data_IF_070624933558
#
_entry.id   IF_070624933558
#
_cell.length_a   1.000
_cell.length_b   1.000
_cell.length_c   1.000
_cell.angle_alpha   90.00
_cell.angle_beta   90.00
_cell.angle_gamma   90.00
#
_symmetry.space_group_name_H-M   'P 1'
#
loop_
_entity.id
_entity.type
_entity.pdbx_description
1 polymer ?
#
# COMPACT_ATOMS: atom_id res chain seq x y z
N UNK A 1 16.08 -18.00 -42.25
CA UNK A 1 15.37 -19.41 -42.17
C UNK A 1 16.14 -19.94 -40.79
N UNK A 2 15.96 -19.89 -39.92
CA UNK A 2 14.49 -19.66 -38.87
C UNK A 2 14.62 -19.60 -38.10
N UNK A 3 13.65 -19.54 -37.41
CA UNK A 3 13.91 -18.79 -35.69
C UNK A 3 13.63 -20.05 -34.64
N UNK A 4 13.90 -20.19 -33.45
CA UNK A 4 13.88 -21.31 -32.52
C UNK A 4 12.99 -20.28 -31.13
N UNK A 5 12.43 -20.77 -30.61
CA UNK A 5 11.18 -20.45 -29.43
C UNK A 5 11.39 -20.38 -28.28
N UNK A 6 11.74 -19.17 -27.69
CA UNK A 6 12.21 -19.35 -25.94
C UNK A 6 10.43 -19.24 -25.52
N UNK A 7 10.51 -20.87 -25.26
CA UNK A 7 9.19 -20.89 -24.54
C UNK A 7 9.30 -22.03 -23.21
N UNK A 8 10.00 -22.33 -23.11
CA UNK A 8 10.12 -23.23 -21.25
C UNK A 8 11.36 -22.84 -20.44
N UNK A 9 10.97 -22.21 -19.35
CA UNK A 9 12.03 -21.88 -18.64
C UNK A 9 11.23 -20.99 -17.17
N UNK A 10 9.18 -21.33 -16.64
CA UNK A 10 9.50 -20.84 -15.53
C UNK A 10 8.16 -21.79 -15.27
N UNK A 11 8.11 -22.03 -14.02
CA UNK A 11 7.78 -23.02 -13.10
C UNK A 11 8.37 -23.95 -12.54
N UNK A 12 9.13 -23.51 -11.31
CA UNK A 12 9.59 -24.40 -10.11
C UNK A 12 9.07 -22.93 -8.52
N UNK A 13 7.59 -22.39 -8.54
CA UNK A 13 7.38 -21.67 -7.62
C UNK A 13 7.30 -23.03 -6.25
N UNK A 14 7.15 -22.45 -5.08
CA UNK A 14 7.28 -23.55 -3.93
C UNK A 14 5.79 -24.38 -4.04
N UNK A 15 6.09 -25.65 -3.21
CA UNK A 15 5.44 -26.82 -3.82
C UNK A 15 3.90 -26.53 -3.38
N UNK A 16 3.66 -25.33 -2.63
CA UNK A 16 2.04 -25.33 -1.87
C UNK A 16 1.47 -24.94 -3.05
N UNK A 17 2.28 -24.01 -4.02
CA UNK A 17 1.26 -23.19 -4.97
C UNK A 17 0.58 -23.61 -6.07
N UNK A 18 0.90 -25.17 -6.54
CA UNK A 18 0.56 -25.34 -7.45
C UNK A 18 -0.97 -26.02 -7.52
N UNK A 19 -1.71 -26.03 -6.33
CA UNK A 19 -3.00 -26.47 -5.83
C UNK A 19 -3.78 -25.76 -5.61
N UNK A 20 -3.34 -24.04 -5.78
CA UNK A 20 -4.76 -23.13 -5.16
C UNK A 20 -5.17 -22.61 -6.88
N UNK A 21 -4.53 -22.84 -8.03
CA UNK A 21 -5.04 -21.94 -8.87
C UNK A 21 -5.63 -23.27 -10.14
N UNK A 22 -7.09 -23.65 -9.70
CA UNK A 22 -7.53 -24.13 -10.47
C UNK A 22 -8.27 -22.56 -11.40
N UNK A 23 -7.82 -22.80 -12.39
CA UNK A 23 -8.46 -21.14 -13.03
C UNK A 23 -9.95 -22.39 -14.07
N UNK A 24 -10.81 -21.76 -13.06
CA UNK A 24 -12.21 -22.37 -13.59
C UNK A 24 -12.63 -21.25 -15.24
N UNK A 25 -12.65 -22.37 -16.18
CA UNK A 25 -13.31 -21.58 -17.44
C UNK A 25 -13.88 -20.88 -17.45
N UNK A 26 -14.40 -19.56 -17.70
CA UNK A 26 -15.58 -18.77 -18.01
C UNK A 26 -17.04 -19.61 -18.02
N UNK A 27 -17.64 -20.22 -17.18
CA UNK A 27 -18.87 -19.94 -17.56
C UNK A 27 -19.77 -19.13 -17.93
N UNK A 28 -20.12 -19.28 -19.70
CA UNK A 28 -20.99 -17.76 -20.03
C UNK A 28 -22.62 -17.66 -19.31
N UNK A 29 -22.43 -17.26 -18.76
CA UNK A 29 -23.75 -16.25 -18.45
C UNK A 29 -25.15 -16.36 -19.60
N UNK A 30 -25.69 -16.74 -19.65
CA UNK A 30 -27.04 -16.79 -20.39
C UNK A 30 -28.36 -15.96 -20.46
N UNK A 31 -28.54 -14.97 -20.38
CA UNK A 31 -29.26 -14.37 -20.58
C UNK A 31 -30.87 -14.53 -20.55
N UNK A 32 -31.68 -14.91 -19.39
CA UNK A 32 -32.85 -15.01 -19.13
C UNK A 32 -33.51 -14.06 -19.47
N UNK A 33 -34.80 -13.81 -20.50
CA UNK A 33 -35.44 -12.87 -20.86
C UNK A 33 -37.00 -13.52 -19.71
N UNK A 34 -37.34 -12.64 -18.93
CA UNK A 34 -38.94 -13.21 -18.67
C UNK A 34 -39.83 -11.80 -18.88
N UNK A 35 -40.77 -12.62 -19.72
CA UNK A 35 -42.30 -11.81 -20.49
C UNK A 35 -43.26 -11.27 -19.30
N UNK A 36 -43.47 -10.09 -19.61
CA UNK A 36 -44.53 -8.80 -18.63
C UNK A 36 -45.68 -9.09 -19.08
N UNK A 37 -46.42 -10.35 -18.37
CA UNK A 37 -47.56 -10.42 -17.68
C UNK A 37 -48.51 -9.27 -17.52
N UNK A 38 -49.44 -8.82 -17.95
CA UNK A 38 -50.29 -7.41 -18.36
C UNK A 38 -51.44 -7.97 -16.96
N UNK A 39 -51.57 -7.50 -15.35
CA UNK A 39 -52.59 -7.43 -14.95
C UNK A 39 -53.09 -6.60 -14.71
N UNK A 40 -54.43 -6.25 -15.23
CA UNK A 40 -55.49 -4.38 -14.57
C UNK A 40 -55.94 -4.57 -13.33
N UNK A 41 -55.95 -3.75 -12.51
CA UNK A 41 -56.91 -3.48 -11.38
C UNK A 41 -57.84 -2.64 -11.97
N UNK A 42 -58.96 -3.89 -11.47
CA UNK A 42 -60.58 -3.17 -11.53
C UNK A 42 -60.83 -2.21 -10.62
N UNK A 43 -62.03 -0.80 -10.84
CA UNK A 43 -62.18 -0.01 -9.99
C UNK A 43 -63.63 -0.50 -9.01
N UNK A 44 -62.70 0.48 -7.84
CA UNK A 44 -63.95 0.90 -6.91
C UNK A 44 -63.89 2.23 -5.99
N UNK A 45 -63.38 3.35 -6.14
CA UNK A 45 -64.60 4.58 -6.12
C UNK A 45 -64.89 3.96 -3.98
N UNK A 46 -64.86 5.20 -3.20
CA UNK A 46 -64.94 6.44 -3.78
C UNK A 46 -64.58 7.41 -2.09
N UNK A 47 -64.56 8.61 -2.59
CA UNK A 47 -63.88 9.82 -1.18
C UNK A 47 -63.43 10.14 -0.62
N UNK A 48 -62.27 11.07 -0.94
CA UNK A 48 -61.55 12.29 -0.88
C UNK A 48 -61.68 12.95 0.59
N UNK A 49 -61.13 13.86 1.05
CA UNK A 49 -59.64 14.18 1.30
C UNK A 49 -58.68 14.57 2.27
N UNK A 50 -57.35 15.00 2.57
CA UNK A 50 -56.65 15.75 3.02
C UNK A 50 -55.71 15.03 4.30
N UNK A 51 -54.38 16.21 3.94
CA UNK A 51 -53.24 15.82 4.36
C UNK A 51 -52.39 14.10 4.73
N UNK A 52 -51.08 14.46 4.16
CA UNK A 52 -49.93 14.83 4.58
C UNK A 52 -48.44 14.37 3.56
N UNK A 53 -47.74 15.93 3.20
CA UNK A 53 -46.77 15.66 2.60
C UNK A 53 -45.84 14.36 3.21
N UNK A 54 -45.73 13.43 2.38
CA UNK A 54 -45.00 12.02 2.84
C UNK A 54 -44.28 11.41 1.52
N UNK A 55 -42.85 12.07 1.25
CA UNK A 55 -42.25 11.57 0.16
C UNK A 55 -40.86 10.93 0.08
N UNK A 56 -41.71 9.81 1.30
CA UNK A 56 -40.29 8.90 1.46
C UNK A 56 -40.24 7.37 0.63
N UNK A 57 -40.39 7.62 -0.69
CA UNK A 57 -39.54 6.60 -1.69
C UNK A 57 -38.43 5.86 -0.47
N UNK A 58 -38.81 4.24 -0.60
CA UNK A 58 -37.93 3.48 -0.40
C UNK A 58 -37.22 3.03 -1.59
N UNK A 59 -36.42 3.31 -1.21
CA UNK A 59 -34.82 3.40 -2.20
C UNK A 59 -34.14 1.83 -1.36
N UNK A 60 -34.92 0.41 -2.04
CA UNK A 60 -34.67 -0.67 -2.66
C UNK A 60 -33.50 -1.01 -3.86
N UNK A 61 -32.81 -0.59 -3.70
CA UNK A 61 -31.42 -1.70 -4.84
C UNK A 61 -30.30 -1.51 -3.76
N UNK A 62 -30.36 -2.57 -2.69
CA UNK A 62 -28.91 -3.52 -2.61
C UNK A 62 -28.18 -3.56 -3.57
N UNK A 63 -26.94 -2.57 -3.44
CA UNK A 63 -25.81 -2.44 -4.34
C UNK A 63 -25.12 -3.85 -4.04
N UNK A 64 -24.90 -4.78 -5.40
CA UNK A 64 -24.39 -5.98 -4.61
C UNK A 64 -22.94 -5.71 -4.61
N UNK A 65 -22.94 -6.19 -3.24
CA UNK A 65 -21.50 -5.98 -2.28
C UNK A 65 -20.62 -6.95 -3.08
N UNK A 66 -20.01 -6.80 -4.27
CA UNK A 66 -19.31 -7.52 -4.75
C UNK A 66 -18.11 -8.18 -3.64
N UNK A 67 -18.65 -9.42 -3.19
CA UNK A 67 -17.88 -10.24 -2.19
C UNK A 67 -16.30 -10.26 -2.49
N UNK A 68 -15.19 -9.46 -1.76
CA UNK A 68 -14.27 -8.77 -1.36
C UNK A 68 -13.40 -10.82 -1.20
N UNK A 69 -12.76 -10.56 -2.38
CA UNK A 69 -12.21 -11.77 -3.07
C UNK A 69 -11.28 -12.11 -1.67
N UNK A 70 -12.00 -12.50 -0.29
CA UNK A 70 -10.64 -13.28 1.04
C UNK A 70 -10.37 -14.64 0.46
N UNK A 71 -9.18 -14.98 0.67
CA UNK A 71 -8.99 -16.45 1.00
C UNK A 71 -9.50 -17.46 1.98
N UNK A 72 -10.43 -17.88 1.90
CA UNK A 72 -11.00 -18.87 3.11
C UNK A 72 -9.91 -19.29 3.37
N UNK A 73 -10.13 -19.40 5.09
CA UNK A 73 -9.16 -19.99 5.97
C UNK A 73 -9.73 -21.86 5.86
N UNK A 74 -8.63 -22.84 5.68
CA UNK A 74 -8.88 -23.51 4.87
C UNK A 74 -8.44 -24.47 6.12
N UNK A 75 -7.26 -24.69 7.13
CA UNK A 75 -6.68 -24.96 8.12
C UNK A 75 -6.78 -24.84 9.64
N UNK A 76 -7.28 -23.26 9.65
CA UNK A 76 -7.53 -22.52 10.87
C UNK A 76 -6.40 -22.11 11.28
N UNK A 77 -6.05 -22.99 12.91
CA UNK A 77 -4.65 -22.32 13.65
C UNK A 77 -3.49 -23.01 13.07
N UNK A 78 -3.57 -24.08 12.18
CA UNK A 78 -2.48 -24.87 11.50
C UNK A 78 -2.01 -23.79 10.18
N UNK A 79 -2.22 -22.48 9.83
CA UNK A 79 -1.84 -21.65 8.95
C UNK A 79 -0.79 -20.54 9.75
N UNK A 80 -0.49 -20.60 10.74
CA UNK A 80 0.42 -20.07 11.70
C UNK A 80 1.72 -20.50 11.82
N UNK A 81 1.99 -22.16 11.07
CA UNK A 81 3.12 -23.38 11.76
C UNK A 81 3.18 -23.87 9.69
N UNK A 82 4.75 -23.44 10.00
CA UNK A 82 4.82 -24.38 8.70
C UNK A 82 4.70 -26.02 8.58
N UNK A 83 4.71 -26.60 7.42
CA UNK A 83 4.47 -27.46 7.25
C UNK A 83 4.99 -28.40 7.97
N UNK A 84 4.48 -29.25 8.75
CA UNK A 84 4.65 -30.73 9.68
C UNK A 84 6.31 -30.99 8.89
N UNK A 85 6.49 -31.51 7.84
CA UNK A 85 7.88 -31.56 6.84
C UNK A 85 8.66 -30.69 7.30
N UNK A 86 8.93 -29.54 7.47
CA UNK A 86 9.67 -28.49 7.40
C UNK A 86 10.16 -28.53 9.01
N UNK A 87 9.63 -28.65 9.58
CA UNK A 87 9.89 -28.65 11.40
C UNK A 87 11.23 -29.37 11.69
N UNK A 88 12.24 -28.75 12.29
CA UNK A 88 13.47 -28.58 12.56
C UNK A 88 14.89 -29.07 11.69
N UNK A 89 14.13 -28.22 10.18
CA UNK A 89 15.12 -28.59 9.30
C UNK A 89 15.87 -27.08 9.23
N UNK A 90 17.31 -26.94 9.58
CA UNK A 90 18.02 -25.40 8.93
C UNK A 90 17.89 -24.89 8.18
N UNK A 91 17.59 -25.37 6.73
CA UNK A 91 17.54 -24.43 5.33
C UNK A 91 15.84 -25.22 4.33
N UNK A 92 15.48 -23.92 4.52
CA UNK A 92 13.77 -23.91 3.78
C UNK A 92 13.71 -23.35 2.91
N UNK A 93 13.88 -24.54 1.24
CA UNK A 93 14.43 -24.03 0.31
C UNK A 93 13.22 -22.87 -0.26
N UNK A 94 13.45 -21.45 -0.49
CA UNK A 94 11.90 -20.47 -0.96
C UNK A 94 12.36 -19.73 -2.00
N UNK A 95 11.41 -19.38 -2.96
CA UNK A 95 11.52 -18.84 -3.86
C UNK A 95 12.51 -17.47 -4.28
N UNK A 96 11.71 -16.45 -5.18
CA UNK A 96 12.30 -15.37 -5.33
C UNK A 96 11.47 -14.51 -4.86
N UNK A 97 11.49 -13.09 -4.41
CA UNK A 97 10.69 -12.18 -4.10
C UNK A 97 9.98 -11.69 -5.15
N UNK A 98 8.64 -11.01 -5.54
CA UNK A 98 7.76 -10.56 -6.06
C UNK A 98 8.59 -9.15 -6.46
N UNK A 99 8.83 -9.42 -7.90
CA UNK A 99 9.47 -8.13 -8.74
C UNK A 99 7.94 -6.87 -9.03
N UNK A 100 8.70 -5.90 -8.95
CA UNK A 100 7.20 -4.55 -9.45
C UNK A 100 6.51 -4.59 -10.71
N UNK A 101 7.52 -5.37 -11.93
CA UNK A 101 7.27 -5.65 -12.92
C UNK A 101 6.13 -6.51 -13.05
N UNK A 102 6.31 -7.59 -12.22
CA UNK A 102 5.42 -8.78 -12.61
C UNK A 102 4.01 -8.26 -11.53
N UNK A 103 4.19 -7.47 -11.01
CA UNK A 103 2.96 -7.17 -10.24
C UNK A 103 2.35 -6.20 -10.86
N UNK A 104 2.95 -5.25 -11.68
CA UNK A 104 2.25 -4.30 -12.55
C UNK A 104 1.01 -5.06 -13.40
N UNK A 105 1.49 -6.08 -14.17
CA UNK A 105 1.20 -6.94 -15.08
C UNK A 105 -0.56 -7.94 -14.07
N UNK A 106 -0.44 -7.97 -12.87
CA UNK A 106 -1.65 -8.58 -12.59
C UNK A 106 -2.69 -7.64 -12.33
N UNK A 107 -4.00 -8.41 -12.02
CA UNK A 107 -4.95 -7.13 -11.94
C UNK A 107 -5.76 -6.74 -10.24
N UNK A 108 -5.70 -6.40 -9.98
CA UNK A 108 -6.44 -5.40 -8.57
C UNK A 108 -6.72 -6.51 -7.69
N UNK A 109 -7.32 -7.49 -8.08
CA UNK A 109 -8.45 -8.57 -7.54
C UNK A 109 -7.32 -8.88 -7.20
N UNK A 110 -6.23 -9.92 -7.69
CA UNK A 110 -5.28 -10.98 -7.93
C UNK A 110 -4.33 -10.21 -6.69
N UNK A 111 -3.99 -8.78 -6.73
CA UNK A 111 -3.32 -8.56 -5.86
C UNK A 111 -3.86 -8.47 -4.57
N UNK A 112 -5.10 -8.44 -4.54
CA UNK A 112 -5.58 -8.14 -3.04
C UNK A 112 -6.05 -9.77 -2.35
N UNK A 113 -5.93 -10.85 -3.35
CA UNK A 113 -5.55 -11.96 -2.48
C UNK A 113 -4.31 -12.62 -2.16
N UNK A 114 -3.38 -12.23 -3.64
CA UNK A 114 -1.73 -12.10 -2.84
C UNK A 114 -1.50 -11.30 -1.61
N UNK A 115 -2.10 -10.09 -1.59
CA UNK A 115 -1.33 -9.13 -0.40
C UNK A 115 -1.68 -10.53 0.94
N UNK A 116 -3.24 -10.99 1.21
CA UNK A 116 -3.73 -12.07 1.84
C UNK A 116 -2.46 -13.28 2.37
N UNK A 117 -2.31 -13.76 1.05
CA UNK A 117 -1.43 -14.96 1.32
C UNK A 117 0.00 -14.55 1.68
N UNK A 118 0.15 -13.35 1.01
CA UNK A 118 1.97 -13.11 2.11
C UNK A 118 1.67 -12.77 3.43
N UNK A 119 0.20 -11.84 3.71
CA UNK A 119 0.34 -11.63 4.90
C UNK A 119 0.45 -12.89 5.93
N UNK A 120 -0.55 -13.92 5.35
CA UNK A 120 -0.47 -15.11 6.20
C UNK A 120 1.04 -16.00 5.65
N UNK A 121 1.49 -15.65 5.16
CA UNK A 121 3.75 -16.15 5.48
C UNK A 121 4.08 -15.70 5.96
N UNK A 122 3.43 -14.15 5.93
CA UNK A 122 4.91 -13.65 7.30
C UNK A 122 3.60 -13.52 8.74
N UNK A 123 3.19 -13.91 8.86
CA UNK A 123 2.63 -14.14 10.14
C UNK A 123 2.82 -15.50 10.54
N UNK A 124 3.21 -16.49 9.98
CA UNK A 124 3.84 -17.83 9.94
C UNK A 124 5.22 -17.19 10.18
N UNK A 125 5.85 -16.79 9.59
CA UNK A 125 7.64 -16.36 9.71
C UNK A 125 7.79 -16.02 10.92
N UNK A 126 6.32 -15.23 11.75
CA UNK A 126 6.64 -14.48 12.45
C UNK A 126 7.05 -14.88 13.45
N UNK A 127 5.94 -15.95 13.87
CA UNK A 127 5.45 -16.95 14.94
C UNK A 127 6.60 -17.36 14.90
N UNK A 128 7.17 -18.09 13.63
CA UNK A 128 8.52 -19.52 13.74
C UNK A 128 9.93 -18.36 14.38
N UNK A 129 9.99 -16.99 13.87
CA UNK A 129 11.58 -16.13 14.87
C UNK A 129 11.04 -16.04 16.17
N UNK A 130 9.48 -15.89 16.84
CA UNK A 130 9.23 -16.01 18.02
C UNK A 130 9.60 -16.95 18.77
N UNK A 131 9.19 -18.25 18.37
CA UNK A 131 9.66 -19.62 18.93
C UNK A 131 10.52 -20.02 19.00
N UNK A 132 11.72 -19.69 17.62
CA UNK A 132 13.07 -19.75 17.82
C UNK A 132 13.64 -19.04 19.31
N UNK A 133 13.28 -17.81 18.72
CA UNK A 133 14.10 -17.15 20.46
C UNK A 133 13.41 -17.47 21.52
N UNK A 134 12.34 -18.03 21.68
CA UNK A 134 12.16 -18.50 22.90
C UNK A 134 12.53 -19.57 23.31
N UNK A 135 13.24 -20.58 22.21
CA UNK A 135 13.81 -21.92 22.28
C UNK A 135 15.44 -21.39 22.28
N UNK A 136 15.91 -20.37 22.60
CA UNK A 136 17.35 -19.78 22.08
C UNK A 136 17.88 -20.66 20.77
N UNK A 137 17.40 -20.66 19.75
CA UNK A 137 17.46 -21.52 18.52
C UNK A 137 17.74 -20.48 17.38
N UNK A 138 18.53 -20.23 16.31
CA UNK A 138 18.63 -19.65 15.09
C UNK A 138 17.69 -19.99 14.41
N UNK A 139 16.99 -19.15 14.00
CA UNK A 139 15.87 -19.34 13.17
C UNK A 139 16.26 -19.58 11.83
N UNK A 140 15.33 -20.77 11.31
CA UNK A 140 15.70 -21.52 9.61
C UNK A 140 15.20 -20.49 8.95
N UNK A 141 15.95 -20.48 8.02
CA UNK A 141 15.87 -19.51 6.66
C UNK A 141 15.38 -18.06 6.85
N UNK A 142 15.82 -17.06 7.67
CA UNK A 142 15.74 -15.90 8.19
C UNK A 142 15.37 -14.85 6.70
N UNK A 143 15.86 -15.49 5.70
CA UNK A 143 15.75 -14.59 4.12
C UNK A 143 14.44 -14.15 3.78
N UNK A 144 13.33 -15.35 3.93
CA UNK A 144 12.49 -15.72 4.04
C UNK A 144 11.17 -14.42 4.24
N UNK A 145 11.28 -13.84 5.33
CA UNK A 145 10.72 -13.17 5.85
C UNK A 145 11.15 -11.51 5.19
N UNK A 146 12.27 -11.65 5.02
CA UNK A 146 13.26 -10.47 4.43
C UNK A 146 12.49 -10.43 2.69
N UNK A 147 12.58 -11.24 2.07
CA UNK A 147 11.60 -11.78 0.94
C UNK A 147 10.39 -11.05 0.75
N UNK A 148 9.44 -12.05 1.45
CA UNK A 148 7.84 -11.64 2.04
C UNK A 148 8.29 -10.41 2.45
N UNK A 149 8.51 -9.54 3.42
CA UNK A 149 8.32 -7.97 3.53
C UNK A 149 8.85 -7.02 2.19
N UNK A 150 9.51 -7.60 1.40
CA UNK A 150 10.10 -6.96 0.73
C UNK A 150 8.88 -6.87 -1.15
N UNK A 151 8.20 -8.17 -0.86
CA UNK A 151 7.41 -8.34 -1.55
C UNK A 151 6.57 -7.58 -1.70
N UNK A 152 5.69 -7.59 -0.30
CA UNK A 152 4.84 -7.08 0.28
C UNK A 152 4.99 -5.15 0.18
N UNK A 153 5.98 -4.52 0.61
CA UNK A 153 6.39 -3.27 0.14
C UNK A 153 5.96 -2.93 -1.47
N UNK A 154 6.43 -4.12 -2.41
CA UNK A 154 6.48 -3.67 -3.87
C UNK A 154 5.31 -3.97 -4.19
N UNK A 155 4.73 -4.53 -3.89
CA UNK A 155 2.49 -4.70 -3.66
C UNK A 155 2.10 -3.42 -3.48
N UNK A 156 2.23 -2.97 -2.13
CA UNK A 156 1.88 -1.67 -1.42
C UNK A 156 2.14 -0.21 -2.62
N UNK A 157 3.40 -0.18 -2.98
CA UNK A 157 3.68 0.63 -3.81
C UNK A 157 3.28 0.76 -5.46
N UNK A 158 3.26 -0.52 -5.92
CA UNK A 158 2.41 -0.44 -7.29
C UNK A 158 0.79 -0.22 -7.16
N UNK A 159 0.22 -0.57 -6.08
CA UNK A 159 -1.15 -0.45 -5.69
C UNK A 159 -1.22 1.36 -5.83
N UNK A 160 -0.70 1.43 -4.69
CA UNK A 160 -0.19 3.15 -4.86
C UNK A 160 0.02 4.05 -5.96
N UNK A 161 1.19 3.75 -6.89
CA UNK A 161 1.24 4.13 -8.33
C UNK A 161 -0.35 3.95 -8.80
N UNK A 162 -0.90 3.27 -8.86
CA UNK A 162 -2.23 2.66 -9.73
C UNK A 162 -3.03 3.83 -9.32
N UNK A 163 -3.54 3.74 -7.99
CA UNK A 163 -4.15 4.82 -7.04
C UNK A 163 -3.42 6.68 -7.32
N UNK A 164 -2.61 6.82 -7.15
CA UNK A 164 -2.03 8.33 -7.67
C UNK A 164 -2.05 8.50 -8.99
N UNK A 165 -1.72 7.72 -10.06
CA UNK A 165 -2.23 8.19 -11.58
C UNK A 165 -3.43 8.38 -11.57
N UNK A 166 -4.49 7.28 -10.73
CA UNK A 166 -6.07 7.67 -11.18
C UNK A 166 -6.64 9.29 -10.60
N UNK A 167 -5.83 9.29 -9.45
CA UNK A 167 -6.23 10.25 -8.53
C UNK A 167 -5.79 12.05 -9.74
N UNK A 168 -4.92 11.56 -10.22
CA UNK A 168 -3.63 12.52 -11.16
C UNK A 168 -4.71 12.84 -12.35
N UNK A 169 -5.34 12.51 -13.02
CA UNK A 169 -6.39 12.12 -13.88
C UNK A 169 -7.65 12.82 -13.82
N UNK A 170 -8.35 12.11 -12.61
CA UNK A 170 -9.60 12.87 -12.01
C UNK A 170 -9.66 14.25 -11.34
N UNK A 171 -8.27 14.62 -10.69
CA UNK A 171 -8.43 15.56 -9.72
C UNK A 171 -7.47 16.38 -10.26
N UNK A 172 -6.35 16.00 -10.49
CA UNK A 172 -4.85 16.30 -10.71
C UNK A 172 -4.26 16.83 -9.77
N UNK A 173 -4.75 16.51 -8.57
CA UNK A 173 -3.86 16.38 -7.01
C UNK A 173 -2.94 15.23 -6.75
N UNK A 174 -1.56 15.77 -6.66
CA UNK A 174 -0.65 14.77 -6.36
C UNK A 174 -0.84 14.15 -5.27
N UNK A 175 -1.32 14.69 -3.72
CA UNK A 175 -1.01 13.91 -2.49
C UNK A 175 -2.88 13.18 -2.37
N UNK A 176 -2.59 12.18 -1.74
CA UNK A 176 -4.04 11.55 -1.48
C UNK A 176 -4.49 12.51 -0.47
N UNK A 177 -4.03 13.16 0.32
CA UNK A 177 -4.54 13.75 1.92
C UNK A 177 -3.91 14.85 1.59
N UNK A 178 -5.23 15.92 1.81
CA UNK A 178 -5.01 17.76 1.75
C UNK A 178 -4.22 17.41 3.17
N UNK A 179 -3.48 18.59 2.83
CA UNK A 179 -2.26 19.41 3.56
C UNK A 179 -2.06 20.92 3.02
N UNK A 180 -1.51 21.73 3.76
CA UNK A 180 -0.95 22.71 3.64
C UNK A 180 0.60 23.35 4.11
N UNK A 181 1.33 23.99 3.30
CA UNK A 181 2.79 24.68 4.20
C UNK A 181 1.93 25.45 5.30
N UNK A 182 2.08 25.34 6.42
CA UNK A 182 2.45 25.80 8.09
C UNK A 182 3.52 26.63 8.62
N UNK A 183 3.79 27.48 8.84
CA UNK A 183 5.00 27.55 9.73
C UNK A 183 4.54 27.51 11.74
N UNK A 184 5.28 26.49 12.27
CA UNK A 184 5.25 26.30 13.44
C UNK A 184 6.19 27.67 14.44
N UNK A 185 5.61 27.59 15.49
CA UNK A 185 6.04 28.95 16.39
C UNK A 185 7.31 28.70 17.04
N UNK A 186 8.30 28.07 16.60
CA UNK A 186 9.70 28.09 16.36
C UNK A 186 10.34 28.68 14.51
N UNK A 187 9.54 28.84 13.74
CA UNK A 187 9.45 29.18 12.31
C UNK A 187 9.90 28.56 11.26
N UNK A 188 9.52 26.81 12.00
CA UNK A 188 10.02 25.66 11.46
C UNK A 188 8.78 25.84 10.28
N UNK A 189 9.17 25.60 8.55
CA UNK A 189 8.37 25.58 7.69
C UNK A 189 7.97 23.92 7.39
N UNK A 190 6.48 23.21 7.91
CA UNK A 190 6.50 22.46 8.16
C UNK A 190 4.77 21.72 7.14
N UNK A 191 4.80 20.77 6.38
CA UNK A 191 3.34 19.98 5.38
C UNK A 191 2.65 19.91 6.94
N UNK A 192 1.40 20.32 7.02
CA UNK A 192 0.34 20.15 8.02
C UNK A 192 -0.39 19.67 7.04
N UNK A 193 -0.46 18.07 7.21
CA UNK A 193 -1.51 17.29 7.34
C UNK A 193 -3.10 17.45 7.50
N UNK A 194 -4.25 17.89 7.01
CA UNK A 194 -5.62 18.22 7.65
C UNK A 194 -6.32 16.86 8.20
N UNK A 195 -6.52 16.75 9.25
CA UNK A 195 -7.55 15.68 9.76
C UNK A 195 -9.34 16.60 9.52
N UNK A 196 -9.96 15.10 9.08
CA UNK A 196 -11.10 14.61 9.56
C UNK A 196 -11.72 15.04 10.61
N UNK A 197 -12.53 16.31 10.79
CA UNK A 197 -13.66 16.78 11.43
C UNK A 197 -15.45 16.42 11.27
N UNK A 198 -16.12 16.46 12.34
CA UNK A 198 -17.41 16.88 11.93
C UNK A 198 -17.79 18.40 11.94
N UNK A 199 -17.14 19.42 12.65
CA UNK A 199 -17.41 20.74 12.60
C UNK A 199 -16.53 21.29 11.77
N UNK A 200 -16.67 22.24 11.54
CA UNK A 200 -15.70 23.31 11.06
C UNK A 200 -14.73 23.84 12.09
N UNK A 201 -13.23 24.52 11.36
CA UNK A 201 -12.82 24.68 12.53
C UNK A 201 -12.41 25.67 13.36
N UNK A 202 -13.22 26.66 13.07
CA UNK A 202 -13.91 27.86 13.67
C UNK A 202 -14.79 27.53 14.96
N UNK A 203 -15.84 26.99 14.99
CA UNK A 203 -16.12 25.98 16.23
C UNK A 203 -15.34 25.17 16.93
N UNK A 204 -14.33 24.39 16.30
CA UNK A 204 -13.42 23.44 17.14
C UNK A 204 -12.68 23.96 18.05
N UNK A 205 -12.94 24.30 19.21
CA UNK A 205 -11.78 24.82 20.32
C UNK A 205 -10.62 24.14 20.71
N UNK A 206 -10.20 22.96 20.03
CA UNK A 206 -9.09 22.57 20.12
C UNK A 206 -8.36 22.40 19.10
N UNK A 207 -8.90 22.72 17.66
CA UNK A 207 -8.31 23.59 16.65
C UNK A 207 -7.54 24.92 16.50
N UNK A 208 -8.55 25.89 17.42
CA UNK A 208 -8.15 27.01 17.46
C UNK A 208 -7.07 27.24 18.68
N UNK A 209 -6.84 26.42 19.58
CA UNK A 209 -5.90 26.69 20.17
C UNK A 209 -4.08 26.27 19.71
N UNK A 210 -4.08 25.85 18.27
CA UNK A 210 -3.23 25.57 17.55
C UNK A 210 -2.80 26.83 16.95
N UNK A 211 -1.17 27.27 17.34
CA UNK A 211 -0.89 28.42 16.71
C UNK A 211 0.29 27.76 15.57
N UNK A 212 -0.26 29.14 14.54
CA UNK A 212 0.21 28.38 13.17
C UNK A 212 0.69 29.64 12.48
N UNK A 213 1.80 30.46 13.40
CA UNK A 213 2.33 31.47 12.79
C UNK A 213 3.53 31.22 14.06
N UNK A 214 4.80 32.33 13.37
CA UNK A 214 6.08 31.95 14.18
C UNK A 214 5.90 33.71 15.27
N UNK A 215 6.10 34.00 16.19
CA UNK A 215 6.26 35.16 16.84
C UNK A 215 7.74 35.92 16.60
N UNK A 216 7.86 37.42 16.70
CA UNK A 216 9.06 38.04 16.18
C UNK A 216 10.61 37.77 16.92
N UNK A 217 9.95 37.54 18.64
CA UNK A 217 10.94 37.29 18.87
C UNK A 217 12.25 35.80 18.35
N UNK A 218 11.21 35.13 17.48
CA UNK A 218 12.02 33.94 17.17
C UNK A 218 13.13 34.34 16.14
N UNK A 219 12.87 35.03 15.43
CA UNK A 219 14.06 36.02 14.18
C UNK A 219 15.05 36.01 14.32
N UNK A 220 16.05 36.12 15.06
CA UNK A 220 17.60 35.95 15.84
C UNK A 220 17.45 34.72 15.72
N UNK A 221 16.70 33.93 16.13
CA UNK A 221 17.35 31.71 16.41
C UNK A 221 17.29 31.44 15.47
N UNK A 222 16.28 31.76 14.31
CA UNK A 222 16.07 31.27 12.68
C UNK A 222 17.56 32.08 12.21
N UNK A 223 17.88 32.79 12.36
CA UNK A 223 19.34 33.55 11.38
C UNK A 223 20.40 32.71 11.99
N UNK A 224 20.11 32.31 13.70
CA UNK A 224 21.49 31.77 13.86
C UNK A 224 21.51 30.14 13.42
N UNK A 225 20.27 29.67 13.32
CA UNK A 225 20.11 28.33 12.69
C UNK A 225 20.49 28.18 11.10
N UNK A 226 20.10 29.43 10.60
CA UNK A 226 20.71 29.42 9.35
C UNK A 226 22.00 29.54 8.94
N UNK A 227 22.72 30.36 9.74
CA UNK A 227 24.47 30.55 9.93
C UNK A 227 25.18 29.32 10.37
N UNK A 228 24.18 28.92 11.29
CA UNK A 228 24.90 27.02 11.71
C UNK A 228 24.96 26.56 10.44
N UNK A 229 24.03 26.04 9.69
CA UNK A 229 23.52 25.20 8.81
C UNK A 229 24.79 25.13 7.60
N UNK A 230 24.66 26.60 6.85
CA UNK A 230 25.46 27.22 6.13
C UNK A 230 27.56 26.83 6.52
N UNK A 231 27.17 27.21 7.72
CA UNK A 231 28.78 26.47 8.63
C UNK A 231 29.15 25.50 8.17
N UNK A 232 28.42 24.28 8.53
CA UNK A 232 28.14 23.11 8.36
C UNK A 232 28.11 22.53 6.99
N UNK A 233 27.60 23.44 6.23
CA UNK A 233 27.37 22.82 4.43
C UNK A 233 28.97 23.57 3.99
N UNK A 234 29.57 24.43 4.26
CA UNK A 234 31.11 24.95 4.30
C UNK A 234 32.08 24.00 4.67
N UNK A 235 32.40 23.16 6.12
CA UNK A 235 33.08 22.26 6.40
C UNK A 235 32.91 20.80 5.71
N UNK A 236 31.67 20.22 5.48
CA UNK A 236 31.24 19.49 4.51
C UNK A 236 31.95 19.58 3.15
N UNK A 237 31.56 20.93 2.59
CA UNK A 237 32.34 21.27 1.60
C UNK A 237 33.99 21.03 1.01
N UNK A 238 34.21 21.14 2.38
CA UNK A 238 35.99 21.71 2.87
C UNK A 238 36.38 20.38 2.95
N UNK A 239 36.07 19.68 3.55
CA UNK A 239 36.33 17.97 3.48
C UNK A 239 36.13 17.23 2.72
N UNK A 240 35.49 17.73 1.61
CA UNK A 240 35.21 16.76 0.21
C UNK A 240 36.27 16.84 -0.88
N UNK A 241 36.66 18.51 -0.83
CA UNK A 241 37.41 18.79 -1.57
C UNK A 241 39.27 18.55 -0.70
N UNK A 242 39.23 18.16 0.50
CA UNK A 242 40.33 17.71 0.80
C UNK A 242 40.70 16.18 0.57
N UNK A 243 39.46 15.34 0.46
CA UNK A 243 39.15 13.78 0.28
C UNK A 243 39.46 13.70 -0.89
N UNK A 244 38.70 14.60 -2.01
CA UNK A 244 38.96 14.31 -3.15
C UNK A 244 40.34 14.26 -3.40
N UNK A 245 41.24 16.09 -3.21
CA UNK A 245 42.71 15.88 -3.48
C UNK A 245 43.67 14.88 -2.82
N UNK A 246 43.01 14.21 -1.75
CA UNK A 246 44.23 13.39 -1.27
C UNK A 246 43.94 12.11 -1.93
N UNK A 247 43.00 11.95 -2.98
CA UNK A 247 42.34 10.94 -3.57
C UNK A 247 43.14 10.97 -4.72
N UNK A 248 43.15 11.92 -5.49
CA UNK A 248 43.87 12.48 -6.29
C UNK A 248 45.40 12.06 -6.43
N UNK A 249 45.84 12.29 -5.49
CA UNK A 249 47.27 12.10 -4.99
C UNK A 249 47.91 10.77 -4.79
N UNK A 250 46.88 9.99 -4.43
CA UNK A 250 47.23 8.44 -4.28
C UNK A 250 47.03 7.69 -5.20
N UNK A 251 45.69 8.62 -6.59
CA UNK A 251 45.54 7.57 -7.89
C UNK A 251 45.71 8.86 -8.85
N UNK A 252 47.12 9.02 -9.20
CA UNK A 252 46.63 10.16 -10.48
C UNK A 252 46.29 9.90 -12.02
N UNK A 253 46.03 8.74 -12.07
CA UNK A 253 45.87 7.81 -13.40
C UNK A 253 44.14 8.14 -12.87
N UNK A 254 43.47 8.34 -12.11
CA UNK A 254 42.04 8.29 -11.57
C UNK A 254 41.32 9.62 -12.60
N UNK A 255 40.60 9.57 -13.61
CA UNK A 255 39.50 10.40 -14.27
C UNK A 255 38.78 10.89 -13.42
N UNK A 256 38.59 11.97 -12.99
CA UNK A 256 37.64 12.35 -11.68
C UNK A 256 36.24 12.83 -12.78
N UNK A 257 35.19 12.21 -12.71
CA UNK A 257 34.07 12.40 -13.02
C UNK A 257 33.76 13.98 -13.03
N UNK A 258 34.05 14.81 -13.95
CA UNK A 258 33.69 16.18 -13.94
C UNK A 258 31.86 15.84 -13.38
N UNK A 259 31.58 16.30 -12.22
CA UNK A 259 30.16 16.87 -11.68
C UNK A 259 29.53 17.81 -12.59
#
# INVERSE_FOLDING_TARGET
MAASSSAGRVLTLCKQFQNVFRISSAINTKHCTATLTRCQPHLYRETSPLAALSWCSPVSAVSQCRALHTTVSRRGLDEFFDLPENWGENNVKSGAPWTAKQLRTKSNEDLHKLWYVLLKEKNMLLSLEQESRRQRLQMPSPERLKKVSRSMFRLETVVKERETALRLLQTGQEKGRPGAWRRNIFGYAYWYRYKEYAIPWYMNKRYKRKRFFTPKFVQPHIRLRLEKHLRGKARDASLQRGSRSKLKEKFPQMKVSAS
#
